data_IF_281487109914
#
_entry.id   IF_281487109914
#
_cell.length_a   1.000
_cell.length_b   1.000
_cell.length_c   1.000
_cell.angle_alpha   90.00
_cell.angle_beta   90.00
_cell.angle_gamma   90.00
#
_symmetry.space_group_name_H-M   'P 1'
#
loop_
_entity.id
_entity.type
_entity.pdbx_description
1 polymer ?
#
# COMPACT_ATOMS: atom_id res chain seq x y z
N UNK A 1 15.78 7.09 -36.25
CA UNK A 1 17.16 6.85 -35.46
C UNK A 1 16.21 6.64 -33.96
N UNK A 2 16.71 5.26 -33.22
CA UNK A 2 16.18 4.76 -32.42
C UNK A 2 17.07 5.45 -31.62
N UNK A 3 16.43 6.49 -30.09
CA UNK A 3 17.26 6.61 -29.28
C UNK A 3 17.34 5.76 -27.88
N UNK A 4 18.51 5.30 -27.90
CA UNK A 4 18.69 4.46 -26.57
C UNK A 4 18.02 4.88 -25.57
N UNK A 5 16.85 3.71 -25.02
CA UNK A 5 16.77 4.30 -24.05
C UNK A 5 17.00 4.81 -22.62
N UNK A 6 18.44 5.06 -22.27
CA UNK A 6 19.18 5.22 -21.42
C UNK A 6 20.47 6.70 -22.04
N UNK A 7 19.47 7.79 -21.57
CA UNK A 7 19.93 9.09 -21.48
C UNK A 7 20.65 9.44 -19.86
N UNK A 8 21.98 9.28 -19.85
CA UNK A 8 22.16 9.97 -18.03
C UNK A 8 21.77 11.11 -17.49
N UNK A 9 21.58 12.22 -18.11
CA UNK A 9 20.73 13.25 -17.57
C UNK A 9 18.99 12.48 -17.19
N UNK A 10 18.60 11.47 -17.95
CA UNK A 10 17.45 11.57 -17.38
C UNK A 10 17.20 10.96 -16.05
N UNK A 11 18.25 10.04 -15.81
CA UNK A 11 18.61 8.80 -14.30
C UNK A 11 18.73 10.12 -13.09
N UNK A 12 19.54 11.01 -14.04
CA UNK A 12 20.20 12.07 -12.79
C UNK A 12 19.24 12.99 -12.83
N UNK A 13 18.28 13.44 -13.65
CA UNK A 13 16.68 14.31 -12.87
C UNK A 13 16.23 13.02 -12.21
N UNK A 14 15.79 11.91 -12.44
CA UNK A 14 15.00 11.20 -11.72
C UNK A 14 15.51 11.20 -10.18
N UNK A 15 16.80 10.66 -10.34
CA UNK A 15 17.57 10.77 -8.41
C UNK A 15 17.22 11.92 -8.37
N UNK A 16 18.00 13.00 -8.79
CA UNK A 16 17.51 14.49 -8.05
C UNK A 16 16.31 14.65 -7.23
N UNK A 17 14.96 14.45 -8.19
CA UNK A 17 13.70 13.76 -7.72
C UNK A 17 13.47 13.42 -6.43
N UNK A 18 14.01 12.36 -6.47
CA UNK A 18 14.10 11.43 -5.76
C UNK A 18 14.49 11.94 -4.23
N UNK A 19 15.76 12.72 -4.16
CA UNK A 19 16.71 12.95 -3.01
C UNK A 19 15.67 14.26 -2.45
N UNK A 20 14.85 15.10 -3.53
CA UNK A 20 13.95 16.14 -2.97
C UNK A 20 13.24 16.02 -2.23
N UNK A 21 12.40 15.61 -2.42
CA UNK A 21 11.46 13.92 -2.30
C UNK A 21 11.40 13.52 -0.70
N UNK A 22 12.15 12.75 -0.58
CA UNK A 22 12.36 11.39 0.38
C UNK A 22 11.60 10.57 0.39
N UNK A 23 11.21 10.57 1.61
CA UNK A 23 9.98 9.46 1.77
C UNK A 23 8.79 9.72 1.03
N UNK A 24 8.59 10.88 0.87
CA UNK A 24 6.97 11.28 0.08
C UNK A 24 6.54 10.99 -0.78
N UNK A 25 5.94 9.96 -1.62
CA UNK A 25 5.76 9.22 -2.87
C UNK A 25 4.75 10.23 -3.24
N UNK A 26 3.61 10.98 -2.44
CA UNK A 26 3.03 11.92 -3.62
C UNK A 26 4.02 13.44 -4.03
N UNK A 27 4.56 13.46 -3.04
CA UNK A 27 5.52 14.68 -3.70
C UNK A 27 5.82 13.95 -4.78
N UNK A 28 6.78 12.88 -4.73
CA UNK A 28 7.57 12.41 -5.83
C UNK A 28 6.93 11.91 -7.26
N UNK A 29 5.53 11.83 -7.28
CA UNK A 29 4.49 11.67 -8.18
C UNK A 29 4.39 13.32 -8.62
N UNK A 30 4.05 14.29 -8.04
CA UNK A 30 3.70 15.30 -8.39
C UNK A 30 4.82 15.97 -9.13
N UNK A 31 5.76 15.87 -8.72
CA UNK A 31 7.02 16.16 -9.55
C UNK A 31 7.94 15.50 -10.47
N UNK A 32 7.20 14.27 -10.62
CA UNK A 32 7.47 13.46 -11.82
C UNK A 32 6.14 14.32 -12.72
N UNK A 33 5.28 14.44 -12.29
CA UNK A 33 4.12 14.83 -13.61
C UNK A 33 4.33 16.29 -13.72
N UNK A 34 4.81 17.01 -12.72
CA UNK A 34 5.58 18.54 -13.08
C UNK A 34 6.99 18.47 -14.24
N UNK A 35 7.56 17.97 -13.79
CA UNK A 35 8.87 17.70 -15.21
C UNK A 35 8.16 17.10 -16.46
N UNK A 36 7.85 15.54 -16.00
CA UNK A 36 7.13 15.34 -17.77
C UNK A 36 6.23 16.73 -18.59
N UNK A 37 5.25 17.24 -17.78
CA UNK A 37 5.09 18.64 -18.85
C UNK A 37 5.49 19.89 -18.94
N UNK A 38 7.03 19.54 -18.77
CA UNK A 38 7.69 21.01 -19.24
C UNK A 38 8.60 20.11 -20.19
N UNK A 39 9.22 19.04 -20.11
CA UNK A 39 9.81 18.43 -20.69
C UNK A 39 9.45 17.99 -22.41
N UNK A 40 10.52 18.39 -22.88
CA UNK A 40 10.28 18.04 -24.69
C UNK A 40 9.72 16.71 -25.00
N UNK A 41 8.95 16.58 -25.85
CA UNK A 41 8.18 15.06 -26.36
C UNK A 41 9.76 14.47 -26.22
N UNK A 42 10.18 13.85 -27.12
CA UNK A 42 11.05 13.02 -26.98
C UNK A 42 11.64 12.77 -25.74
N UNK A 43 11.45 13.30 -24.72
CA UNK A 43 12.51 13.06 -23.32
C UNK A 43 11.04 12.36 -22.67
N UNK A 44 9.62 12.84 -22.40
CA UNK A 44 8.42 12.34 -22.14
C UNK A 44 8.70 10.85 -21.68
N UNK A 45 8.63 9.73 -22.67
CA UNK A 45 8.87 8.54 -22.65
C UNK A 45 10.00 7.76 -21.85
N UNK A 46 11.28 7.98 -22.34
CA UNK A 46 12.46 7.80 -20.95
C UNK A 46 12.16 7.88 -19.62
N UNK A 47 11.80 9.74 -19.61
CA UNK A 47 11.44 9.84 -18.08
C UNK A 47 10.45 9.40 -17.33
N UNK A 48 9.60 9.21 -18.02
CA UNK A 48 8.43 8.47 -16.93
C UNK A 48 8.79 7.03 -17.14
N UNK A 49 9.57 6.38 -18.13
CA UNK A 49 10.14 4.77 -17.56
C UNK A 49 10.89 4.67 -16.66
N UNK A 50 11.66 5.68 -16.43
CA UNK A 50 12.73 5.70 -15.39
C UNK A 50 12.06 6.13 -13.99
N UNK A 51 11.26 7.34 -14.14
CA UNK A 51 10.82 7.54 -13.02
C UNK A 51 9.80 6.44 -12.34
N UNK A 52 8.99 5.57 -13.14
CA UNK A 52 8.09 4.54 -12.97
C UNK A 52 9.27 3.34 -12.52
N UNK A 53 10.57 2.77 -12.60
CA UNK A 53 11.15 1.97 -12.10
C UNK A 53 11.84 2.41 -10.93
N UNK A 54 11.96 3.86 -10.52
CA UNK A 54 12.45 4.24 -9.44
C UNK A 54 11.21 4.14 -8.16
N UNK A 55 9.81 4.74 -8.78
CA UNK A 55 8.51 4.59 -7.96
C UNK A 55 8.14 2.80 -8.13
N UNK A 56 8.39 2.38 -8.62
CA UNK A 56 8.27 0.65 -8.12
C UNK A 56 8.93 0.26 -7.14
N UNK A 57 10.17 0.34 -7.51
CA UNK A 57 11.64 -0.16 -6.61
C UNK A 57 11.99 0.43 -5.43
N UNK A 58 11.62 1.70 -5.06
CA UNK A 58 11.42 2.43 -3.97
C UNK A 58 10.12 2.47 -3.32
N UNK A 59 9.50 2.78 -3.49
CA UNK A 59 7.55 3.10 -3.51
C UNK A 59 6.71 2.22 -3.24
N UNK A 60 6.76 0.96 -4.59
CA UNK A 60 6.53 -0.07 -4.49
C UNK A 60 5.22 0.58 -5.39
N UNK A 61 4.93 1.61 -5.82
CA UNK A 61 4.20 1.85 -6.85
C UNK A 61 3.00 2.50 -5.65
N UNK A 62 3.42 2.84 -3.88
CA UNK A 62 2.11 3.16 -3.49
C UNK A 62 1.29 4.46 -3.62
N UNK A 63 0.18 4.34 -4.40
CA UNK A 63 -0.63 5.89 -4.43
C UNK A 63 -1.31 6.17 -2.83
N UNK A 64 -0.99 5.60 -1.58
CA UNK A 64 -1.37 5.57 -0.31
C UNK A 64 -0.90 7.04 0.13
N UNK A 65 -1.97 7.58 0.28
CA UNK A 65 -1.55 9.35 1.15
C UNK A 65 -1.81 8.81 2.03
N UNK A 66 -0.82 9.72 3.32
CA UNK A 66 -0.94 9.47 4.41
C UNK A 66 -2.71 9.43 5.21
N UNK A 67 -3.11 10.25 4.75
CA UNK A 67 -4.50 10.75 5.10
C UNK A 67 -4.86 9.64 4.55
N UNK A 68 -5.23 9.03 3.63
CA UNK A 68 -5.63 7.49 3.47
C UNK A 68 -5.33 6.21 4.65
N UNK A 69 -4.10 6.30 4.51
CA UNK A 69 -3.66 5.51 6.17
C UNK A 69 -4.15 6.18 7.32
N UNK A 70 -4.17 6.99 7.52
CA UNK A 70 -4.62 8.09 9.18
C UNK A 70 -5.79 7.20 8.90
N UNK A 71 -7.18 7.63 8.06
CA UNK A 71 -8.77 7.30 8.08
C UNK A 71 -9.04 5.44 8.04
N UNK A 72 -7.94 5.20 7.63
CA UNK A 72 -8.35 3.70 7.52
C UNK A 72 -7.77 3.10 9.27
N UNK A 73 -6.84 3.25 9.69
CA UNK A 73 -6.68 3.12 10.91
C UNK A 73 -8.08 3.40 11.64
N UNK A 74 -7.87 4.79 11.91
CA UNK A 74 -8.84 5.42 12.52
C UNK A 74 -10.26 4.35 12.70
N UNK A 75 -10.80 4.31 11.30
CA UNK A 75 -12.23 3.70 11.11
C UNK A 75 -11.64 2.29 11.17
N UNK A 76 -10.75 1.64 11.40
CA UNK A 76 -10.47 0.01 11.76
C UNK A 76 -10.24 -0.09 13.20
N UNK A 77 -9.69 1.18 14.19
CA UNK A 77 -9.96 0.92 15.53
C UNK A 77 -11.28 1.68 16.48
N UNK A 78 -11.67 1.95 15.23
CA UNK A 78 -12.98 2.38 15.90
C UNK A 78 -14.21 0.98 15.47
N UNK A 79 -13.95 -0.06 14.86
CA UNK A 79 -14.98 -0.85 14.51
C UNK A 79 -13.93 -2.18 15.68
N UNK A 80 -12.72 -2.08 15.77
CA UNK A 80 -12.14 -3.01 16.87
C UNK A 80 -11.21 -2.23 17.60
N UNK A 81 -11.95 -1.71 18.57
CA UNK A 81 -11.58 -1.16 19.40
C UNK A 81 -10.32 -1.37 20.86
N UNK A 82 -10.50 -2.99 20.59
CA UNK A 82 -9.90 -3.91 21.25
C UNK A 82 -8.65 -4.12 20.39
N UNK A 83 -8.38 -4.01 19.00
CA UNK A 83 -6.81 -3.91 18.64
C UNK A 83 -5.69 -3.71 19.13
N UNK A 84 -5.05 -4.42 19.07
CA UNK A 84 -3.66 -4.60 19.59
C UNK A 84 -2.31 -5.24 18.54
N UNK A 85 -2.44 -4.80 17.64
CA UNK A 85 -1.78 -4.79 16.94
C UNK A 85 -2.50 -4.94 15.27
N UNK A 86 -1.37 -4.67 14.53
CA UNK A 86 -1.74 -5.00 12.75
C UNK A 86 -0.44 -5.96 12.00
N UNK A 87 -1.05 -6.86 11.52
CA UNK A 87 -0.53 -7.77 11.14
C UNK A 87 -0.41 -7.48 9.38
N UNK A 88 0.60 -7.72 8.87
CA UNK A 88 0.74 -7.19 7.11
C UNK A 88 1.28 -8.45 6.51
N UNK A 89 0.52 -8.99 5.55
CA UNK A 89 0.72 -9.78 4.63
C UNK A 89 0.87 -9.21 3.18
N UNK A 90 2.41 -9.75 2.72
CA UNK A 90 2.43 -9.46 1.05
C UNK A 90 3.06 -8.06 1.06
N UNK A 91 3.66 -7.84 2.44
CA UNK A 91 4.20 -6.40 2.75
C UNK A 91 5.59 -5.90 1.44
N UNK A 92 6.11 -6.82 0.21
CA UNK A 92 7.06 -6.60 -0.19
C UNK A 92 7.76 -5.76 0.47
N UNK A 93 8.25 -4.94 0.12
CA UNK A 93 9.63 -3.62 0.48
C UNK A 93 9.35 -2.81 1.83
N UNK A 94 8.17 -2.99 2.11
CA UNK A 94 7.30 -2.73 3.52
C UNK A 94 7.43 -1.02 3.33
N UNK A 95 6.99 -0.48 2.05
CA UNK A 95 6.39 0.87 2.09
C UNK A 95 4.78 1.14 2.40
N UNK A 96 4.49 0.08 2.05
CA UNK A 96 2.84 0.40 2.35
C UNK A 96 2.75 0.60 4.55
N UNK A 97 3.32 -0.19 4.45
CA UNK A 97 3.89 -0.84 6.20
C UNK A 97 4.14 0.79 7.02
N UNK A 98 5.16 1.25 6.09
CA UNK A 98 5.97 2.82 6.38
C UNK A 98 5.04 3.86 6.53
N UNK A 99 4.37 4.05 5.77
CA UNK A 99 2.90 5.63 5.44
C UNK A 99 2.44 5.19 6.96
N UNK A 100 1.65 3.73 6.79
CA UNK A 100 1.51 3.33 8.67
C UNK A 100 1.56 3.66 9.75
N UNK A 101 2.76 2.75 9.92
CA UNK A 101 3.83 3.37 10.85
C UNK A 101 4.38 5.16 11.26
N UNK A 102 4.59 5.92 10.07
CA UNK A 102 4.76 7.31 10.49
C UNK A 102 3.34 7.80 10.99
N UNK A 103 2.29 7.20 10.19
CA UNK A 103 0.79 7.92 11.10
C UNK A 103 0.78 7.56 12.35
N UNK A 104 0.99 6.39 12.52
CA UNK A 104 0.76 6.07 13.90
C UNK A 104 1.84 6.20 15.12
N UNK A 105 3.04 6.46 14.71
CA UNK A 105 4.06 6.68 15.64
C UNK A 105 4.97 7.29 15.82
N UNK A 106 5.03 8.42 14.63
CA UNK A 106 5.84 9.19 14.63
C UNK A 106 7.16 9.09 14.38
N UNK A 107 7.48 8.32 13.72
CA UNK A 107 9.07 7.36 13.44
C UNK A 107 10.01 8.57 13.24
N UNK A 108 11.09 8.74 13.62
CA UNK A 108 12.65 9.34 13.05
C UNK A 108 13.13 8.78 12.00
N UNK A 109 12.68 9.47 10.94
CA UNK A 109 13.21 9.13 9.21
C UNK A 109 15.08 8.93 9.62
N UNK A 110 15.70 8.18 8.44
CA UNK A 110 16.97 8.54 8.64
C UNK A 110 17.08 9.75 7.42
N UNK A 111 18.40 10.18 7.84
CA UNK A 111 18.09 11.56 7.20
C UNK A 111 18.11 11.79 5.73
N UNK A 112 19.09 10.27 5.32
CA UNK A 112 18.69 10.43 3.52
C UNK A 112 17.29 10.37 3.36
N UNK A 113 16.57 9.97 4.00
CA UNK A 113 14.99 10.20 3.30
C UNK A 113 14.03 11.77 3.88
N UNK A 114 14.48 12.25 4.40
CA UNK A 114 14.43 13.56 5.16
C UNK A 114 14.09 14.32 3.57
N UNK A 115 12.55 14.66 3.30
CA UNK A 115 12.16 15.51 2.73
C UNK A 115 13.28 17.18 2.58
N UNK A 116 13.35 17.68 1.01
CA UNK A 116 13.76 18.74 1.08
C UNK A 116 12.97 20.12 1.41
N UNK A 117 13.18 20.92 2.51
CA UNK A 117 12.33 21.32 3.53
C UNK A 117 12.33 22.84 2.58
N UNK A 118 13.16 23.04 1.76
CA UNK A 118 13.69 24.42 0.94
C UNK A 118 12.87 24.18 -0.52
N UNK A 119 12.96 23.15 -1.04
CA UNK A 119 12.23 22.89 -1.92
C UNK A 119 10.70 22.70 -1.89
N UNK A 120 10.51 21.99 -1.02
CA UNK A 120 8.70 21.08 -0.36
C UNK A 120 8.70 21.64 0.80
N UNK A 121 8.34 22.95 1.30
CA UNK A 121 8.08 23.45 2.58
C UNK A 121 6.63 23.19 3.49
N UNK A 122 5.80 22.40 2.59
CA UNK A 122 5.19 20.85 3.34
C UNK A 122 5.06 19.30 2.39
N UNK A 123 5.52 18.34 3.16
CA UNK A 123 5.32 17.36 3.08
C UNK A 123 3.55 16.65 3.00
N UNK A 124 3.24 15.90 2.58
CA UNK A 124 1.70 14.81 3.04
C UNK A 124 1.64 13.98 4.38
N UNK A 125 2.92 14.00 4.92
CA UNK A 125 2.55 13.56 5.97
C UNK A 125 2.53 14.96 7.12
N UNK A 126 2.67 16.12 6.53
CA UNK A 126 2.27 17.13 7.81
C UNK A 126 1.48 17.23 8.14
N UNK A 127 1.21 17.31 9.62
CA UNK A 127 0.01 17.35 10.43
C UNK A 127 -1.10 16.31 10.56
N UNK A 128 -0.27 14.75 9.58
CA UNK A 128 -1.51 14.04 9.64
C UNK A 128 -0.92 12.32 10.64
N UNK A 129 -1.75 12.56 11.75
CA UNK A 129 -1.33 11.58 13.11
C UNK A 129 -3.16 10.94 12.91
N UNK A 130 -3.48 9.39 13.15
CA UNK A 130 -3.83 8.69 13.63
C UNK A 130 -4.21 8.89 15.31
N UNK A 131 -5.59 9.37 15.71
CA UNK A 131 -5.94 9.42 16.97
C UNK A 131 -7.13 8.03 17.29
N UNK A 132 -5.89 6.89 17.85
CA UNK A 132 -6.68 5.99 18.15
C UNK A 132 -6.62 6.12 19.71
N UNK A 133 -6.86 6.89 20.65
CA UNK A 133 -6.97 7.22 21.85
C UNK A 133 -5.66 7.11 22.64
N UNK A 134 -4.76 7.17 22.06
CA UNK A 134 -3.80 7.15 22.95
C UNK A 134 -2.64 5.82 22.77
N UNK A 135 -3.57 5.07 22.26
CA UNK A 135 -2.50 3.88 22.21
C UNK A 135 -1.42 3.29 21.28
N UNK A 136 -0.65 2.51 21.32
CA UNK A 136 0.60 2.33 20.35
C UNK A 136 0.22 0.60 19.49
N UNK A 137 -0.25 0.86 18.30
CA UNK A 137 -0.45 -0.38 17.63
C UNK A 137 0.91 -1.11 16.92
N UNK A 138 1.73 -1.66 17.28
CA UNK A 138 2.56 -1.99 16.71
C UNK A 138 2.44 -3.08 15.63
N UNK A 139 3.11 -2.94 14.12
CA UNK A 139 2.92 -3.52 12.95
C UNK A 139 4.06 -4.43 12.47
N UNK A 140 3.44 -5.49 12.48
CA UNK A 140 4.40 -6.85 12.20
C UNK A 140 4.24 -7.13 10.88
N UNK A 141 5.26 -6.83 9.58
CA UNK A 141 5.34 -6.86 8.40
C UNK A 141 5.54 -8.79 7.75
N UNK A 142 5.16 -9.14 6.98
CA UNK A 142 5.25 -10.32 6.20
C UNK A 142 5.27 -10.23 4.79
N UNK A 143 6.58 -11.30 4.34
CA UNK A 143 6.59 -11.26 2.21
C UNK A 143 7.02 -13.07 2.88
N UNK A 144 6.83 -13.02 1.12
CA UNK A 144 7.53 -14.25 0.72
C UNK A 144 9.40 -14.02 0.27
N UNK A 145 9.47 -13.20 0.14
CA UNK A 145 11.01 -12.61 -0.32
C UNK A 145 11.32 -11.50 0.83
N UNK A 146 12.51 -11.57 1.12
CA UNK A 146 13.56 -11.02 1.93
C UNK A 146 13.71 -9.26 1.16
N UNK A 147 12.62 -8.65 0.88
CA UNK A 147 13.24 -7.25 0.57
C UNK A 147 14.56 -6.46 1.43
N UNK A 148 15.14 -6.41 0.84
CA UNK A 148 16.15 -5.28 1.48
C UNK A 148 15.36 -4.03 2.39
N UNK A 149 15.75 -4.08 3.83
CA UNK A 149 15.27 -2.96 4.81
C UNK A 149 15.78 -1.65 4.48
N UNK A 150 14.67 -1.21 3.53
CA UNK A 150 15.29 0.41 3.10
C UNK A 150 14.02 1.46 4.07
N UNK A 151 13.00 0.95 4.75
CA UNK A 151 12.09 1.71 5.25
C UNK A 151 12.06 1.28 6.66
N UNK A 152 10.96 2.34 8.11
CA UNK A 152 11.03 1.71 9.29
C UNK A 152 10.12 0.85 9.43
N UNK A 153 9.61 -0.01 8.76
CA UNK A 153 9.18 -1.04 9.31
C UNK A 153 9.94 -2.63 8.91
N UNK A 154 10.22 -3.54 9.60
CA UNK A 154 10.91 -4.42 9.45
C UNK A 154 9.76 -4.97 8.84
N UNK A 155 10.20 -5.87 7.39
CA UNK A 155 9.56 -7.13 6.57
C UNK A 155 10.45 -8.81 7.44
N UNK A 156 9.61 -9.15 7.58
CA UNK A 156 10.07 -10.78 8.19
C UNK A 156 9.62 -11.51 7.02
N UNK A 157 10.70 -12.72 6.42
CA UNK A 157 10.63 -13.62 5.73
C UNK A 157 9.30 -14.36 6.37
N UNK A 158 8.38 -13.98 6.08
CA UNK A 158 6.72 -15.17 6.13
C UNK A 158 5.59 -15.34 4.83
N UNK A 159 5.22 -16.52 5.26
CA UNK A 159 3.75 -16.60 4.48
C UNK A 159 2.53 -16.41 4.86
N UNK A 160 1.12 -16.33 5.05
CA UNK A 160 0.20 -16.47 5.57
C UNK A 160 0.64 -17.29 6.23
N UNK A 161 0.68 -18.57 6.69
CA UNK A 161 0.84 -19.07 7.81
C UNK A 161 1.46 -18.47 9.27
N UNK A 162 1.94 -17.02 9.05
CA UNK A 162 2.56 -16.93 10.21
C UNK A 162 1.38 -15.39 10.95
N UNK A 163 0.01 -15.90 10.33
CA UNK A 163 -1.45 -15.30 11.01
C UNK A 163 -1.92 -16.75 11.61
N UNK A 164 -1.00 -17.83 12.12
CA UNK A 164 -1.64 -18.88 13.09
C UNK A 164 -0.98 -18.28 14.09
N UNK A 165 -0.34 -17.25 14.17
CA UNK A 165 0.29 -16.38 15.52
C UNK A 165 -1.07 -14.96 15.92
N UNK A 166 -1.71 -14.84 15.13
CA UNK A 166 -2.72 -13.52 14.94
C UNK A 166 -4.57 -13.84 16.19
N UNK A 167 -4.17 -12.91 16.59
CA UNK A 167 -5.10 -13.26 17.96
C UNK A 167 -6.43 -12.31 17.45
N UNK A 168 -7.88 -12.49 17.90
CA UNK A 168 -8.92 -11.55 17.63
C UNK A 168 -8.89 -10.21 17.95
N UNK A 169 -7.78 -10.05 18.36
CA UNK A 169 -7.63 -8.24 18.16
C UNK A 169 -6.65 -7.82 17.11
N UNK A 170 -6.07 -8.77 16.23
CA UNK A 170 -5.25 -8.35 15.09
C UNK A 170 -6.10 -7.20 14.10
N UNK A 171 -5.63 -6.37 14.05
CA UNK A 171 -6.28 -6.44 11.96
C UNK A 171 -5.36 -6.67 11.27
N UNK A 172 -6.07 -7.57 10.53
CA UNK A 172 -5.27 -7.52 8.85
C UNK A 172 -4.74 -6.18 8.36
N UNK A 173 -3.86 -6.11 7.83
CA UNK A 173 -3.37 -5.21 6.50
C UNK A 173 -3.10 -6.18 5.37
N UNK A 174 -3.79 -6.07 4.07
CA UNK A 174 -3.67 -6.53 3.41
C UNK A 174 -3.10 -6.05 1.94
N UNK A 175 -1.95 -5.78 1.90
CA UNK A 175 -1.34 -4.59 0.75
C UNK A 175 -1.12 -5.65 -0.69
N UNK A 176 -1.40 -4.92 -1.84
CA UNK A 176 -0.85 -5.57 -3.12
C UNK A 176 -0.65 -6.57 -3.37
N UNK A 177 -1.84 -7.39 -3.14
CA UNK A 177 -1.74 -8.84 -3.44
C UNK A 177 -1.50 -8.97 -4.57
N UNK A 178 -0.94 -9.98 -5.22
CA UNK A 178 -0.55 -10.61 -6.18
C UNK A 178 -1.56 -10.61 -7.38
N UNK A 179 -1.24 -9.78 -8.74
CA UNK A 179 -2.25 -10.09 -9.97
C UNK A 179 -2.90 -11.87 -9.61
N UNK A 180 -4.33 -11.22 -9.72
CA UNK A 180 -5.47 -12.91 -10.11
C UNK A 180 -5.32 -12.73 -11.60
N UNK A 181 -5.39 -13.91 -11.92
CA UNK A 181 -6.68 -14.45 -13.26
C UNK A 181 -7.93 -14.43 -13.10
N UNK A 182 -8.86 -14.10 -13.53
CA UNK A 182 -10.07 -13.94 -13.43
C UNK A 182 -10.69 -15.24 -13.62
N UNK A 183 -9.46 -16.92 -14.38
CA UNK A 183 -10.27 -17.97 -14.51
C UNK A 183 -9.25 -19.04 -14.06
N UNK A 184 -7.73 -18.49 -13.65
CA UNK A 184 -6.64 -19.28 -12.97
C UNK A 184 -6.21 -18.70 -11.77
N UNK A 185 -5.69 -19.34 -11.08
CA UNK A 185 -4.63 -19.40 -9.45
C UNK A 185 -3.59 -19.29 -9.94
N UNK A 186 -3.22 -17.97 -9.80
CA UNK A 186 -2.01 -17.08 -9.82
C UNK A 186 -1.00 -17.00 -8.70
N UNK A 187 -1.66 -16.68 -7.38
CA UNK A 187 -1.32 -16.50 -6.34
C UNK A 187 -2.21 -16.72 -4.97
N UNK A 188 -2.15 -17.50 -4.50
CA UNK A 188 -3.30 -17.87 -3.14
C UNK A 188 -2.57 -17.42 -2.07
N UNK A 189 -1.28 -15.92 -2.16
CA UNK A 189 -0.75 -15.62 -0.45
C UNK A 189 -2.01 -14.84 -0.03
N UNK A 190 -2.98 -13.88 -0.62
CA UNK A 190 -4.31 -12.61 -0.44
C UNK A 190 -5.45 -13.70 0.28
N UNK A 191 -5.36 -14.64 -0.38
CA UNK A 191 -6.88 -15.75 -0.55
C UNK A 191 -6.43 -16.48 1.22
N UNK A 192 -5.37 -17.33 1.12
CA UNK A 192 -5.03 -17.81 2.16
C UNK A 192 -5.03 -17.20 3.79
N UNK A 193 -4.04 -15.83 3.31
CA UNK A 193 -4.30 -14.64 4.52
C UNK A 193 -5.60 -14.64 4.92
N UNK A 194 -6.19 -13.86 3.86
CA UNK A 194 -7.79 -13.61 4.69
C UNK A 194 -8.19 -14.81 5.23
N UNK A 195 -7.97 -15.86 4.22
CA UNK A 195 -9.23 -17.58 5.02
C UNK A 195 -8.41 -17.94 6.01
N UNK A 196 -7.06 -17.79 6.56
CA UNK A 196 -6.39 -17.97 8.18
C UNK A 196 -6.91 -17.19 8.62
N UNK A 197 -6.76 -15.67 8.97
CA UNK A 197 -7.42 -14.64 9.33
C UNK A 197 -8.71 -14.83 9.61
N UNK A 198 -9.73 -15.27 9.12
CA UNK A 198 -11.02 -15.80 9.21
C UNK A 198 -11.21 -16.43 10.16
N UNK A 199 -10.34 -17.83 9.82
CA UNK A 199 -10.91 -18.94 10.50
C UNK A 199 -9.71 -19.08 12.11
N UNK A 200 -8.99 -18.06 12.30
CA UNK A 200 -8.97 -17.40 13.74
C UNK A 200 -9.45 -16.43 14.66
N UNK A 201 -10.94 -15.87 13.58
CA UNK A 201 -11.65 -15.17 14.06
C UNK A 201 -11.54 -14.01 13.81
N UNK A 202 -10.51 -13.53 12.99
CA UNK A 202 -10.19 -11.88 12.58
C UNK A 202 -11.50 -11.45 12.11
N UNK A 203 -11.81 -10.16 12.78
CA UNK A 203 -12.73 -9.07 12.73
C UNK A 203 -12.28 -8.10 11.32
N UNK A 204 -11.24 -7.72 11.31
CA UNK A 204 -11.47 -6.23 10.56
C UNK A 204 -9.65 -6.50 9.79
N UNK A 205 -10.19 -6.15 8.18
CA UNK A 205 -9.42 -5.99 7.45
C UNK A 205 -9.14 -4.74 6.82
N UNK A 206 -7.80 -4.12 7.14
CA UNK A 206 -7.70 -2.98 5.76
C UNK A 206 -7.24 -3.82 4.64
N UNK A 207 -7.56 -3.61 3.38
CA UNK A 207 -6.91 -3.89 1.97
C UNK A 207 -6.95 -2.51 1.27
N UNK A 208 -5.53 -2.64 0.69
CA UNK A 208 -4.82 -1.26 0.26
C UNK A 208 -4.45 -2.46 -1.50
N UNK A 209 -5.37 -1.96 -2.38
CA UNK A 209 -5.05 -2.38 -3.61
C UNK A 209 -5.62 -2.16 -4.80
N UNK A 210 -5.58 -2.24 -5.63
CA UNK A 210 -6.08 -2.18 -7.29
C UNK A 210 -6.91 -3.42 -7.00
N UNK A 211 -8.50 -3.00 -7.08
CA UNK A 211 -9.73 -3.84 -7.46
C UNK A 211 -9.76 -4.65 -8.71
N UNK A 212 -9.26 -3.64 -9.77
CA UNK A 212 -9.39 -4.15 -10.99
C UNK A 212 -7.71 -5.02 -11.15
N UNK A 213 -6.91 -4.93 -10.88
CA UNK A 213 -5.79 -5.27 -10.81
C UNK A 213 -4.84 -5.99 -9.85
N UNK A 214 -5.46 -6.58 -8.49
CA UNK A 214 -4.65 -6.74 -7.44
C UNK A 214 -5.84 -8.46 -6.46
N UNK A 215 -5.05 -9.21 -6.30
CA UNK A 215 -6.64 -10.69 -5.45
C UNK A 215 -6.51 -11.17 -7.09
N UNK A 216 -6.96 -12.34 -6.90
CA UNK A 216 -7.55 -13.31 -6.87
C UNK A 216 -9.31 -13.69 -6.93
N UNK A 217 -9.94 -14.32 -7.82
CA UNK A 217 -11.56 -14.35 -7.36
C UNK A 217 -11.53 -14.84 -6.41
N UNK A 218 -10.58 -15.68 -5.79
CA UNK A 218 -11.34 -16.42 -4.77
C UNK A 218 -11.19 -15.40 -3.64
N UNK A 219 -9.97 -14.96 -3.27
CA UNK A 219 -9.83 -13.78 -2.10
C UNK A 219 -10.92 -13.04 -2.48
N UNK A 220 -11.44 -12.09 -3.53
CA UNK A 220 -12.87 -11.03 -3.77
C UNK A 220 -14.12 -11.89 -3.48
N UNK A 221 -14.11 -13.44 -3.66
CA UNK A 221 -15.26 -13.98 -3.31
C UNK A 221 -15.42 -14.03 -1.66
N UNK A 222 -14.03 -14.46 -0.94
CA UNK A 222 -14.36 -14.71 0.44
C UNK A 222 -14.25 -13.29 1.20
N UNK A 223 -13.83 -12.65 0.49
CA UNK A 223 -13.35 -10.88 0.87
C UNK A 223 -15.37 -10.59 0.96
N UNK A 224 -15.68 -10.80 -0.08
CA UNK A 224 -17.15 -10.49 -0.26
C UNK A 224 -18.41 -11.13 0.77
N UNK A 225 -18.00 -12.34 0.72
CA UNK A 225 -19.12 -13.15 1.46
C UNK A 225 -18.72 -13.53 3.00
N UNK A 226 -17.54 -13.36 3.92
CA UNK A 226 -17.16 -13.13 4.86
C UNK A 226 -16.82 -11.65 5.34
N UNK A 227 -16.68 -10.87 4.64
CA UNK A 227 -16.39 -9.20 5.09
C UNK A 227 -17.59 -8.61 4.49
N UNK A 228 -17.80 -7.14 5.14
CA UNK A 228 -18.13 -5.94 4.39
C UNK A 228 -18.12 -4.70 4.86
N UNK A 229 -17.70 -3.65 3.76
CA UNK A 229 -16.99 -2.57 3.87
C UNK A 229 -17.65 -2.13 5.06
N UNK A 230 -16.87 -1.36 5.92
CA UNK A 230 -17.21 -0.90 7.18
C UNK A 230 -18.11 0.76 6.84
N UNK A 231 -19.55 0.75 7.24
CA UNK A 231 -20.62 1.65 7.05
C UNK A 231 -19.95 3.21 6.66
N UNK A 232 -20.51 4.00 6.05
CA UNK A 232 -19.47 5.08 5.74
C UNK A 232 -18.15 5.49 5.59
N UNK A 233 -17.47 3.98 5.03
CA UNK A 233 -16.23 4.11 4.85
C UNK A 233 -16.23 4.75 3.26
N UNK A 234 -15.90 5.59 2.87
CA UNK A 234 -15.46 6.59 1.61
C UNK A 234 -14.25 5.31 0.26
N UNK A 235 -14.53 4.65 -0.38
CA UNK A 235 -14.09 3.89 -0.91
C UNK A 235 -13.85 4.54 -3.12
N UNK A 236 -13.03 4.58 -3.35
CA UNK A 236 -13.15 5.16 -4.85
C UNK A 236 -13.83 3.88 -5.71
N UNK A 237 -13.56 2.92 -5.49
CA UNK A 237 -14.28 1.69 -5.82
C UNK A 237 -14.51 0.37 -5.14
N UNK A 238 -16.12 -0.20 -4.65
CA UNK A 238 -15.97 -1.37 -3.68
C UNK A 238 -15.83 -2.01 -4.77
N UNK A 239 -15.36 -3.21 -3.73
CA UNK A 239 -14.71 -4.68 -4.04
C UNK A 239 -16.15 -5.05 -3.91
N UNK A 240 -17.19 -5.13 -4.08
CA UNK A 240 -18.33 -5.97 -4.32
C UNK A 240 -19.30 -5.51 -5.70
N UNK A 241 -18.36 -4.30 -6.38
CA UNK A 241 -18.74 -4.49 -7.56
C UNK A 241 -17.78 -4.93 -8.73
N UNK A 242 -16.58 -5.83 -8.18
CA UNK A 242 -15.82 -6.22 -8.76
C UNK A 242 -16.24 -7.47 -10.00
N UNK A 243 -16.04 -7.11 -11.08
CA UNK A 243 -16.09 -7.79 -12.17
C UNK A 243 -15.19 -8.77 -12.81
N UNK A 244 -14.55 -10.14 -13.37
CA UNK A 244 -13.26 -10.66 -13.82
C UNK A 244 -12.89 -10.23 -15.20
N UNK A 245 -14.22 -9.68 -15.88
CA UNK A 245 -13.73 -9.04 -17.21
C UNK A 245 -12.87 -7.75 -17.59
N UNK A 246 -13.28 -7.07 -16.21
CA UNK A 246 -12.60 -5.47 -15.55
C UNK A 246 -11.15 -5.72 -15.79
N UNK A 247 -10.80 -7.23 -15.59
CA UNK A 247 -9.10 -7.60 -14.63
C UNK A 247 -8.44 -7.39 -15.86
N UNK A 248 -7.77 -6.11 -15.51
CA UNK A 248 -6.30 -5.34 -16.41
C UNK A 248 -5.52 -5.27 -15.91
N UNK A 249 -4.12 -4.91 -16.33
CA UNK A 249 -2.70 -4.17 -15.59
C UNK A 249 -2.90 -2.61 -16.46
N UNK A 250 -4.17 -2.46 -17.06
CA UNK A 250 -4.68 -1.02 -17.48
C UNK A 250 -4.89 0.30 -16.50
N UNK A 251 -5.71 -0.47 -15.15
CA UNK A 251 -5.64 0.32 -14.03
C UNK A 251 -4.67 0.22 -12.68
N UNK A 252 -3.90 -0.34 -13.12
CA UNK A 252 -2.69 -0.48 -12.27
C UNK A 252 -2.10 1.07 -11.52
N UNK A 253 -1.90 1.44 -10.68
CA UNK A 253 -1.71 2.48 -9.86
C UNK A 253 -3.13 3.56 -9.41
N UNK A 254 -4.29 2.65 -9.30
CA UNK A 254 -5.20 3.55 -8.58
C UNK A 254 -5.52 3.06 -7.09
N UNK A 255 -4.20 2.83 -6.27
CA UNK A 255 -4.70 2.21 -4.84
C UNK A 255 -5.82 2.28 -3.88
N UNK A 256 -6.69 1.37 -4.15
CA UNK A 256 -8.02 1.35 -3.35
C UNK A 256 -7.88 1.22 -1.80
N UNK A 257 -8.01 1.81 -0.81
CA UNK A 257 -8.19 1.91 0.55
C UNK A 257 -9.51 1.24 0.55
N UNK A 258 -9.86 0.02 1.15
CA UNK A 258 -10.61 -0.37 1.83
C UNK A 258 -11.10 -1.13 3.28
N UNK A 259 -11.57 0.08 4.36
CA UNK A 259 -11.80 -0.92 5.33
C UNK A 259 -12.69 -2.12 5.64
N UNK A 260 -12.48 -3.16 5.92
CA UNK A 260 -13.86 -4.10 5.88
C UNK A 260 -14.17 -4.77 7.72
N UNK A 261 -15.14 -4.80 7.43
CA UNK A 261 -15.62 -5.75 9.02
C UNK A 261 -16.24 -7.04 8.43
N UNK A 262 -15.62 -8.38 9.42
CA UNK A 262 -16.32 -9.28 9.18
C UNK A 262 -17.89 -9.49 9.71
N UNK A 263 -19.19 -9.59 8.87
CA UNK A 263 -20.17 -10.32 9.21
C UNK A 263 -20.55 -10.62 9.92
N UNK A 264 -21.28 -10.34 11.24
CA UNK A 264 -21.57 -11.32 12.15
C UNK A 264 -22.52 -12.35 11.82
N UNK A 265 -22.23 -13.36 12.65
CA UNK A 265 -23.32 -14.55 11.92
C UNK A 265 -24.80 -14.23 12.70
N UNK A 266 -25.48 -13.78 12.03
CA UNK A 266 -26.63 -13.50 12.34
C UNK A 266 -27.63 -14.93 13.01
#
# INVERSE_FOLDING_TARGET
MFFFCYEPNISYLVDFVLQDVGDDYLLYKDSVDSYRRRLPDEFKVPFTYEANRVGTTVFAWSLLSPEEAKYAVETACRVLPTADQIMSIGSGGGYVEHVFNRVLHNVVLDPQWEVNRKTFPKSYFDNVKADIGGRQLPIFAFDELALKNTYSVHVSIGDPLALLSATRNTILLLCWPPFGSPTEEQSSMAFEALEYFTQRGGEVVIYVGDVASTGDWRFHELLRDQYKLVKGYPVRHEVRRWYPQEMGLIYAGNDTVGVYQRRGYL
#
